data_IF_951518903788
#
_entry.id   IF_951518903788
#
_cell.length_a   1.000
_cell.length_b   1.000
_cell.length_c   1.000
_cell.angle_alpha   90.00
_cell.angle_beta   90.00
_cell.angle_gamma   90.00
#
_symmetry.space_group_name_H-M   'P 1'
#
loop_
_entity.id
_entity.type
_entity.pdbx_description
1 polymer ?
#
# COMPACT_ATOMS: atom_id res chain seq x y z
N UNK A 1 35.92 31.47 -42.78
CA UNK A 1 35.85 31.66 -41.50
C UNK A 1 35.60 30.78 -40.34
N UNK A 2 36.77 29.67 -39.83
CA UNK A 2 36.38 28.41 -39.55
C UNK A 2 35.55 29.02 -38.53
N UNK A 3 34.43 28.99 -37.69
CA UNK A 3 33.33 28.98 -36.83
C UNK A 3 33.86 28.08 -35.58
N UNK A 4 34.75 28.51 -34.32
CA UNK A 4 34.87 28.01 -33.32
C UNK A 4 33.36 27.31 -33.08
N UNK A 5 33.67 25.76 -32.21
CA UNK A 5 32.68 24.87 -31.70
C UNK A 5 32.32 25.52 -30.88
N UNK A 6 30.94 25.50 -30.42
CA UNK A 6 30.39 26.29 -29.62
C UNK A 6 29.74 25.10 -28.47
N UNK A 7 30.64 24.87 -26.96
CA UNK A 7 30.80 24.11 -25.97
C UNK A 7 29.14 23.74 -25.76
N UNK A 8 28.80 21.92 -25.44
CA UNK A 8 27.05 21.90 -25.11
C UNK A 8 27.29 22.33 -23.52
N UNK A 9 26.05 23.14 -23.38
CA UNK A 9 25.52 23.39 -22.01
C UNK A 9 25.44 22.12 -21.17
N UNK A 10 25.83 22.49 -20.05
CA UNK A 10 25.39 21.61 -18.63
C UNK A 10 24.19 21.47 -18.54
N UNK A 11 23.76 19.97 -18.04
CA UNK A 11 22.52 19.96 -17.33
C UNK A 11 22.24 20.34 -16.31
N UNK A 12 20.81 21.04 -16.00
CA UNK A 12 20.47 22.01 -14.60
C UNK A 12 20.00 20.69 -14.05
N UNK A 13 20.95 20.61 -12.79
CA UNK A 13 21.00 19.88 -11.73
C UNK A 13 19.18 19.23 -10.98
N UNK A 14 18.40 20.72 -10.72
CA UNK A 14 17.41 20.49 -10.41
C UNK A 14 16.35 20.07 -11.64
N UNK A 15 16.45 20.16 -13.39
CA UNK A 15 15.98 19.79 -13.57
C UNK A 15 16.12 18.05 -14.33
N UNK A 16 17.34 17.91 -14.25
CA UNK A 16 17.84 16.38 -13.98
C UNK A 16 17.04 15.55 -12.70
N UNK A 17 16.91 16.19 -11.67
CA UNK A 17 16.42 15.96 -10.57
C UNK A 17 14.83 15.66 -10.70
N UNK A 18 14.11 16.57 -10.71
CA UNK A 18 12.85 16.33 -11.43
C UNK A 18 12.62 15.37 -12.53
N UNK A 19 13.04 15.49 -13.81
CA UNK A 19 13.11 14.49 -14.46
C UNK A 19 13.34 12.71 -13.88
N UNK A 20 14.10 12.46 -12.95
CA UNK A 20 13.98 11.16 -12.01
C UNK A 20 12.75 11.10 -11.39
N UNK A 21 12.35 12.42 -10.64
CA UNK A 21 11.12 12.07 -9.77
C UNK A 21 9.94 11.93 -10.54
N UNK A 22 9.80 12.33 -11.81
CA UNK A 22 8.44 12.41 -12.75
C UNK A 22 8.94 10.58 -12.78
N UNK A 23 9.75 9.81 -13.49
CA UNK A 23 9.47 8.88 -13.87
C UNK A 23 9.62 7.75 -12.78
N UNK A 24 9.75 8.08 -11.70
CA UNK A 24 10.14 7.47 -10.47
C UNK A 24 8.46 7.30 -10.01
N UNK A 25 7.73 8.72 -10.18
CA UNK A 25 6.43 8.83 -9.46
C UNK A 25 5.25 7.67 -10.38
N UNK A 26 5.95 8.13 -11.64
CA UNK A 26 4.89 7.50 -13.25
C UNK A 26 4.88 5.52 -12.17
N UNK A 27 6.07 5.34 -12.56
CA UNK A 27 6.15 3.73 -11.84
C UNK A 27 5.83 3.61 -10.64
N UNK A 28 6.07 4.38 -9.39
CA UNK A 28 4.96 4.10 -8.07
C UNK A 28 3.55 4.28 -8.47
N UNK A 29 2.73 4.79 -8.96
CA UNK A 29 2.03 4.90 -9.53
C UNK A 29 1.23 3.79 -10.24
N UNK A 30 1.88 3.04 -11.11
CA UNK A 30 2.11 1.90 -12.17
C UNK A 30 1.60 0.71 -11.01
N UNK A 31 2.88 0.78 -10.56
CA UNK A 31 3.14 -0.50 -9.16
C UNK A 31 1.93 -0.71 -8.34
N UNK A 32 1.13 0.48 -8.03
CA UNK A 32 0.22 1.24 -6.99
C UNK A 32 -1.23 -0.26 -7.87
N UNK A 33 -1.32 0.36 -9.21
CA UNK A 33 -2.27 0.15 -10.08
C UNK A 33 -2.52 -1.40 -10.27
N UNK A 34 -1.07 -2.00 -10.30
CA UNK A 34 -1.17 -3.63 -10.65
C UNK A 34 -1.81 -4.23 -9.22
N UNK A 35 -0.30 -3.60 -7.74
CA UNK A 35 -0.94 -4.27 -6.81
C UNK A 35 -2.57 -4.19 -6.10
N UNK A 36 -3.51 -3.63 -6.66
CA UNK A 36 -4.63 -3.13 -6.12
C UNK A 36 -5.70 -4.05 -7.30
N UNK A 37 -5.84 -5.17 -7.64
CA UNK A 37 -6.12 -5.66 -8.23
C UNK A 37 -7.27 -6.24 -7.39
N UNK A 38 -8.73 -6.34 -8.16
CA UNK A 38 -10.15 -6.96 -7.68
C UNK A 38 -10.14 -8.69 -7.69
N UNK A 39 -10.34 -9.04 -6.55
CA UNK A 39 -10.65 -10.05 -6.55
C UNK A 39 -12.68 -10.72 -6.54
N UNK A 40 -12.73 -11.89 -7.26
CA UNK A 40 -13.92 -12.31 -6.90
C UNK A 40 -13.71 -13.41 -7.16
N UNK A 41 -14.79 -14.19 -5.27
CA UNK A 41 -14.59 -15.41 -5.42
C UNK A 41 -16.04 -15.66 -4.90
N UNK A 42 -16.03 -17.29 -4.64
CA UNK A 42 -17.48 -17.69 -4.31
C UNK A 42 -18.24 -17.05 -3.36
N UNK A 43 -17.22 -16.68 -2.13
CA UNK A 43 -17.68 -16.41 -1.23
C UNK A 43 -17.86 -14.99 -1.08
N UNK A 44 -17.76 -14.28 -1.99
CA UNK A 44 -17.73 -12.38 -1.87
C UNK A 44 -16.36 -12.42 -2.84
N UNK A 45 -16.44 -10.66 -2.57
CA UNK A 45 -15.51 -10.12 -3.60
C UNK A 45 -14.95 -8.53 -2.84
N UNK A 46 -13.60 -8.86 -3.70
CA UNK A 46 -12.39 -7.32 -2.76
C UNK A 46 -12.23 -6.31 -3.55
N UNK A 47 -12.84 -5.19 -3.82
CA UNK A 47 -12.44 -4.15 -4.66
C UNK A 47 -11.60 -3.27 -4.34
N UNK A 48 -10.58 -2.81 -4.87
CA UNK A 48 -9.67 -1.73 -4.65
C UNK A 48 -10.22 -0.66 -5.60
N UNK A 49 -10.69 0.78 -5.01
CA UNK A 49 -11.02 2.00 -5.85
C UNK A 49 -10.43 2.83 -5.26
N UNK A 50 -10.07 3.83 -6.28
CA UNK A 50 -9.29 5.12 -6.04
C UNK A 50 -10.48 5.70 -4.91
N UNK A 51 -9.86 5.99 -3.53
CA UNK A 51 -10.65 7.07 -2.47
C UNK A 51 -9.77 8.21 -2.14
N UNK A 52 -9.02 8.69 -2.93
CA UNK A 52 -8.72 10.01 -2.64
C UNK A 52 -7.57 10.49 -3.62
N UNK A 53 -6.68 11.48 -3.44
CA UNK A 53 -5.25 11.78 -4.08
C UNK A 53 -4.54 12.63 -3.15
N UNK A 54 -3.35 12.30 -2.93
CA UNK A 54 -1.83 13.27 -2.09
C UNK A 54 -1.46 13.60 -3.06
N UNK A 55 -0.64 14.70 -2.30
CA UNK A 55 -0.45 15.84 -4.14
C UNK A 55 1.12 16.03 -2.88
N UNK A 56 1.92 16.00 -4.08
CA UNK A 56 3.26 16.35 -3.99
C UNK A 56 4.06 17.06 -4.83
N UNK A 57 5.10 18.16 -4.28
CA UNK A 57 5.61 18.58 -5.42
C UNK A 57 7.12 18.37 -5.67
N UNK A 58 7.46 18.39 -6.69
CA UNK A 58 8.95 18.19 -7.56
C UNK A 58 9.87 19.24 -6.71
N UNK A 59 11.55 19.12 -7.18
CA UNK A 59 11.93 20.20 -6.88
C UNK A 59 11.99 21.20 -7.38
N UNK A 60 11.06 21.18 -9.26
CA UNK A 60 10.97 22.44 -9.81
C UNK A 60 9.29 22.79 -9.19
N UNK A 61 8.92 22.42 -8.15
CA UNK A 61 7.28 23.11 -8.22
C UNK A 61 6.51 22.07 -8.96
N UNK A 62 6.52 21.04 -9.77
CA UNK A 62 5.75 21.21 -10.44
C UNK A 62 4.95 19.74 -9.54
N UNK A 63 3.66 19.33 -9.78
CA UNK A 63 3.04 19.06 -9.35
C UNK A 63 2.15 18.04 -9.33
N UNK A 64 2.54 16.72 -8.44
CA UNK A 64 2.17 15.38 -8.79
C UNK A 64 0.47 14.59 -7.90
N UNK A 65 -0.31 14.47 -8.66
CA UNK A 65 -1.40 13.40 -7.75
C UNK A 65 -1.30 12.15 -7.68
N UNK A 66 -1.10 11.63 -6.52
CA UNK A 66 -0.81 10.01 -6.51
C UNK A 66 -1.72 9.63 -5.80
N UNK A 67 -3.04 8.75 -6.47
CA UNK A 67 -3.77 8.14 -5.86
C UNK A 67 -3.74 7.25 -4.37
N UNK A 68 -5.06 7.46 -3.70
CA UNK A 68 -4.84 6.26 -2.52
C UNK A 68 -5.77 5.54 -3.05
N UNK A 69 -5.68 4.28 -2.20
CA UNK A 69 -6.74 2.88 -2.54
C UNK A 69 -7.83 2.77 -1.80
N UNK A 70 -8.60 2.40 -1.43
CA UNK A 70 -9.66 1.88 -0.41
C UNK A 70 -9.95 0.60 -0.95
N UNK A 71 -10.20 -0.93 0.27
CA UNK A 71 -10.35 -1.91 -0.08
C UNK A 71 -11.88 -2.03 0.16
N UNK A 72 -12.73 -2.44 -0.55
CA UNK A 72 -14.28 -2.72 -0.36
C UNK A 72 -14.64 -4.65 -0.61
N UNK A 73 -15.16 -4.80 1.41
CA UNK A 73 -14.96 -6.58 1.04
C UNK A 73 -16.08 -6.79 1.25
N UNK A 74 -16.73 -7.45 0.17
CA UNK A 74 -18.37 -7.68 0.44
C UNK A 74 -18.69 -8.76 0.28
N UNK A 75 -19.36 -9.81 0.88
CA UNK A 75 -20.21 -11.35 1.21
C UNK A 75 -21.08 -11.34 -0.65
N UNK A 76 -20.80 -12.77 -1.04
CA UNK A 76 -21.88 -13.12 -2.01
C UNK A 76 -23.21 -12.82 -1.12
N UNK A 77 -24.48 -12.63 -2.19
CA UNK A 77 -25.58 -12.86 -1.91
C UNK A 77 -26.21 -14.05 -0.64
N UNK A 78 -25.78 -15.08 -1.21
CA UNK A 78 -25.94 -16.10 -0.08
C UNK A 78 -24.85 -15.73 1.36
N UNK A 79 -23.67 -15.32 1.41
CA UNK A 79 -23.26 -15.48 2.70
C UNK A 79 -23.80 -13.92 3.14
N UNK A 80 -23.93 -13.49 2.77
CA UNK A 80 -24.58 -12.06 3.19
C UNK A 80 -25.98 -12.73 3.70
N UNK A 81 -26.52 -12.80 3.52
CA UNK A 81 -27.71 -13.95 3.85
C UNK A 81 -27.84 -14.35 5.09
N UNK A 82 -26.63 -15.52 5.25
CA UNK A 82 -26.55 -16.34 6.40
C UNK A 82 -25.75 -14.92 7.29
N UNK A 83 -24.83 -14.48 7.09
CA UNK A 83 -24.41 -13.07 8.30
C UNK A 83 -25.55 -12.30 8.26
N UNK A 84 -26.56 -11.58 8.28
CA UNK A 84 -27.36 -10.66 8.42
C UNK A 84 -28.45 -12.14 9.02
N UNK A 85 -29.11 -13.22 8.76
CA UNK A 85 -29.08 -14.09 9.94
C UNK A 85 -29.13 -14.27 10.91
N UNK A 86 -27.20 -14.04 10.81
CA UNK A 86 -26.42 -14.76 12.25
C UNK A 86 -26.33 -13.57 13.05
N UNK A 87 -26.62 -11.95 12.44
CA UNK A 87 -26.61 -10.80 13.40
C UNK A 87 -27.81 -10.94 13.42
N UNK A 88 -29.48 -11.09 13.11
CA UNK A 88 -30.25 -11.19 13.39
C UNK A 88 -30.49 -11.94 14.57
N UNK A 89 -29.84 -13.51 14.85
CA UNK A 89 -30.12 -14.60 15.86
C UNK A 89 -29.10 -14.34 16.98
N UNK A 90 -28.03 -13.54 16.42
CA UNK A 90 -27.00 -12.85 17.81
C UNK A 90 -28.05 -11.58 18.56
N UNK A 91 -28.35 -10.86 17.78
CA UNK A 91 -29.40 -9.92 18.22
C UNK A 91 -31.25 -10.33 19.00
N UNK A 92 -31.20 -11.59 18.89
CA UNK A 92 -32.38 -12.25 18.90
C UNK A 92 -31.92 -12.77 20.83
N UNK A 93 -30.30 -13.46 20.50
CA UNK A 93 -30.58 -14.32 21.78
C UNK A 93 -29.71 -13.50 22.30
N UNK A 94 -29.44 -12.12 22.00
CA UNK A 94 -29.39 -11.16 22.93
C UNK A 94 -30.17 -10.09 23.62
N UNK A 95 -31.23 -10.03 22.54
CA UNK A 95 -32.93 -9.97 23.42
C UNK A 95 -33.17 -10.85 24.34
N UNK A 96 -33.52 -12.27 24.03
CA UNK A 96 -34.14 -13.42 24.78
C UNK A 96 -33.13 -13.47 26.30
N UNK A 97 -31.81 -13.30 26.10
CA UNK A 97 -31.03 -12.95 27.37
C UNK A 97 -31.50 -12.08 28.42
N UNK A 98 -31.24 -10.59 27.96
CA UNK A 98 -31.93 -9.25 28.15
C UNK A 98 -33.88 -9.75 29.40
N UNK A 99 -34.47 -10.33 28.18
CA UNK A 99 -35.48 -10.31 28.82
C UNK A 99 -35.67 -11.42 30.02
N UNK A 100 -34.47 -12.52 29.47
CA UNK A 100 -34.28 -13.81 30.54
C UNK A 100 -33.31 -13.05 31.49
N UNK A 101 -32.63 -12.15 31.58
CA UNK A 101 -32.28 -11.50 32.52
C UNK A 101 -33.17 -10.89 34.32
N UNK A 102 -33.98 -10.09 32.91
CA UNK A 102 -34.89 -9.68 33.98
C UNK A 102 -35.96 -10.84 34.59
N UNK A 103 -36.40 -11.64 33.91
CA UNK A 103 -37.01 -12.87 34.52
C UNK A 103 -36.29 -13.86 35.81
N UNK A 104 -34.86 -13.88 35.46
CA UNK A 104 -33.57 -13.88 36.57
C UNK A 104 -33.28 -13.15 37.73
N UNK A 105 -33.29 -11.82 37.16
CA UNK A 105 -33.33 -10.72 38.05
C UNK A 105 -34.74 -11.06 39.14
N UNK A 106 -35.71 -11.24 38.56
CA UNK A 106 -37.39 -11.57 39.35
C UNK A 106 -36.84 -12.81 40.07
N UNK A 107 -36.25 -13.53 39.71
CA UNK A 107 -36.44 -15.63 40.21
C UNK A 107 -34.73 -15.31 41.56
N UNK A 108 -34.24 -14.42 40.66
CA UNK A 108 -32.57 -14.18 41.98
C UNK A 108 -32.38 -13.34 42.81
N UNK A 109 -33.64 -12.05 42.63
CA UNK A 109 -34.02 -11.19 43.70
C UNK A 109 -34.56 -11.64 44.53
N UNK A 110 -35.48 -12.86 44.38
CA UNK A 110 -36.49 -13.45 45.07
C UNK A 110 -35.46 -14.67 45.68
N UNK A 111 -35.64 -14.94 47.29
CA UNK A 111 -34.59 -15.79 47.67
C UNK A 111 -35.72 -17.44 47.23
N UNK A 112 -35.02 -18.33 46.78
CA UNK A 112 -35.81 -19.73 46.50
C UNK A 112 -36.83 -20.20 48.33
N UNK A 113 -38.10 -20.01 47.88
CA UNK A 113 -38.99 -20.32 49.01
C UNK A 113 -39.06 -21.75 48.93
N UNK A 114 -38.08 -21.92 49.97
CA UNK A 114 -38.28 -23.61 50.29
C UNK A 114 -38.72 -23.74 51.62
N UNK A 115 -39.52 -22.79 51.98
CA UNK A 115 -40.60 -22.76 53.38
C UNK A 115 -41.17 -24.37 53.41
N UNK A 116 -41.58 -25.12 54.10
CA UNK A 116 -42.22 -25.96 54.17
C UNK A 116 -43.69 -26.32 53.60
N UNK A 117 -44.18 -24.92 53.62
CA UNK A 117 -45.84 -24.73 53.31
C UNK A 117 -45.30 -24.48 51.48
N UNK A 118 -44.20 -24.26 50.91
CA UNK A 118 -44.34 -24.25 49.28
C UNK A 118 -43.73 -25.50 48.90
N UNK A 119 -43.00 -26.60 49.89
CA UNK A 119 -42.79 -28.01 49.48
C UNK A 119 -43.55 -28.96 49.73
N UNK A 120 -44.39 -28.73 50.81
CA UNK A 120 -45.76 -29.40 50.71
C UNK A 120 -46.78 -29.19 49.95
N UNK A 121 -47.15 -27.62 49.19
CA UNK A 121 -47.89 -27.94 47.96
C UNK A 121 -47.20 -28.24 46.76
N UNK A 122 -45.97 -28.41 46.73
CA UNK A 122 -45.57 -29.10 45.72
C UNK A 122 -45.69 -30.71 45.73
N UNK A 123 -45.37 -31.19 46.98
CA UNK A 123 -45.67 -32.65 47.20
C UNK A 123 -46.81 -33.00 46.86
N UNK A 124 -47.76 -32.28 47.60
CA UNK A 124 -49.28 -32.39 47.45
C UNK A 124 -49.72 -32.07 45.91
N UNK A 125 -49.99 -31.42 44.95
CA UNK A 125 -50.26 -30.94 43.90
C UNK A 125 -49.35 -32.27 43.06
N UNK A 126 -48.46 -32.59 43.07
CA UNK A 126 -47.82 -33.45 42.00
C UNK A 126 -47.18 -35.12 42.33
N UNK A 127 -47.63 -35.55 43.73
CA UNK A 127 -47.29 -36.85 44.10
C UNK A 127 -48.13 -37.48 45.15
N UNK A 128 -48.91 -36.63 45.55
CA UNK A 128 -49.81 -37.24 46.67
C UNK A 128 -51.38 -37.99 45.96
N UNK A 129 -51.72 -37.13 44.69
CA UNK A 129 -52.30 -37.92 43.97
C UNK A 129 -52.11 -39.43 43.63
N UNK A 130 -51.19 -39.52 43.29
CA UNK A 130 -50.45 -40.65 42.73
C UNK A 130 -50.40 -41.76 43.63
N UNK A 131 -50.46 -41.51 44.89
CA UNK A 131 -50.19 -42.16 46.09
C UNK A 131 -51.63 -42.71 46.76
N UNK A 132 -52.01 -41.56 46.52
CA UNK A 132 -53.84 -41.85 47.22
C UNK A 132 -54.50 -42.99 46.10
N UNK A 133 -54.58 -42.78 45.42
CA UNK A 133 -54.73 -43.80 44.21
C UNK A 133 -54.72 -45.15 44.37
N UNK A 134 -53.08 -45.32 44.25
CA UNK A 134 -52.64 -46.46 44.80
C UNK A 134 -53.20 -47.32 46.21
N UNK A 135 -53.24 -46.76 47.25
CA UNK A 135 -53.67 -47.39 48.39
C UNK A 135 -55.27 -47.58 48.22
N UNK A 136 -55.93 -46.89 47.84
CA UNK A 136 -57.18 -47.02 47.18
C UNK A 136 -57.67 -48.25 46.93
N UNK A 137 -56.87 -48.63 45.25
CA UNK A 137 -56.28 -50.00 45.30
C UNK A 137 -56.22 -51.04 45.61
N UNK A 138 -55.40 -50.84 46.95
CA UNK A 138 -54.61 -52.37 47.65
C UNK A 138 -55.92 -52.18 48.62
N UNK A 139 -56.74 -51.15 48.53
CA UNK A 139 -57.90 -51.16 50.16
C UNK A 139 -58.96 -52.07 49.07
N UNK A 140 -59.37 -51.81 48.19
CA UNK A 140 -59.96 -52.27 47.43
C UNK A 140 -59.91 -54.13 47.19
N UNK A 141 -58.57 -54.44 46.79
CA UNK A 141 -58.25 -55.77 46.50
C UNK A 141 -57.99 -56.44 48.35
N UNK A 142 -57.62 -55.58 49.08
CA UNK A 142 -57.78 -56.54 50.83
C UNK A 142 -59.33 -56.61 50.67
N UNK A 143 -60.38 -55.38 50.77
CA UNK A 143 -61.61 -56.12 51.00
C UNK A 143 -62.13 -57.10 50.32
N UNK A 144 -61.80 -57.30 49.25
CA UNK A 144 -62.32 -58.69 47.83
C UNK A 144 -61.16 -59.86 48.83
N UNK A 145 -60.18 -59.71 49.37
CA UNK A 145 -59.67 -60.89 49.82
C UNK A 145 -59.89 -61.58 51.02
N UNK A 146 -60.64 -60.36 51.99
CA UNK A 146 -61.24 -60.75 52.94
C UNK A 146 -62.76 -61.18 52.96
N UNK A 147 -63.40 -61.08 51.77
CA UNK A 147 -64.42 -61.51 51.60
C UNK A 147 -64.50 -63.23 50.78
N UNK A 148 -63.48 -63.21 50.00
CA UNK A 148 -62.98 -64.45 49.36
C UNK A 148 -63.00 -65.60 50.32
N UNK A 149 -62.03 -65.03 51.60
CA UNK A 149 -61.75 -65.78 53.16
C UNK A 149 -63.19 -65.93 53.76
N UNK A 150 -64.48 -65.64 53.59
CA UNK A 150 -65.50 -65.51 54.31
C UNK A 150 -65.31 -64.63 55.19
N UNK A 151 -64.40 -63.43 55.62
CA UNK A 151 -64.64 -62.44 56.34
C UNK A 151 -65.72 -61.48 55.93
N UNK A 152 -66.83 -61.31 56.68
CA UNK A 152 -68.04 -60.41 56.27
C UNK A 152 -67.64 -58.71 57.03
N UNK A 153 -67.86 -57.76 56.23
CA UNK A 153 -67.77 -56.83 57.02
C UNK A 153 -68.23 -56.29 58.40
N UNK A 154 -67.99 -55.86 58.90
CA UNK A 154 -68.34 -55.50 60.72
C UNK A 154 -67.94 -56.93 61.36
N UNK A 155 -67.48 -57.71 61.09
CA UNK A 155 -66.48 -58.65 61.92
C UNK A 155 -65.02 -57.89 63.03
N UNK A 156 -65.13 -58.77 63.94
CA UNK A 156 -64.07 -58.27 64.52
C UNK A 156 -62.62 -58.68 63.67
N UNK A 157 -63.04 -59.50 63.19
CA UNK A 157 -61.62 -59.72 61.76
C UNK A 157 -61.02 -58.66 60.53
N UNK A 158 -62.31 -58.70 60.38
CA UNK A 158 -62.38 -57.53 59.60
C UNK A 158 -61.86 -55.77 60.08
N UNK A 159 -62.39 -55.77 60.98
CA UNK A 159 -61.94 -54.61 61.81
C UNK A 159 -60.64 -54.41 62.09
N UNK A 160 -60.20 -55.64 62.39
CA UNK A 160 -58.53 -55.41 63.15
C UNK A 160 -57.76 -55.75 61.59
N UNK A 161 -57.79 -56.35 60.83
CA UNK A 161 -57.40 -56.48 58.84
C UNK A 161 -57.64 -55.05 58.96
N UNK A 162 -58.32 -54.55 58.69
CA UNK A 162 -59.04 -53.01 58.07
C UNK A 162 -57.62 -51.70 59.11
N UNK A 163 -57.35 -52.02 60.44
CA UNK A 163 -57.28 -51.17 61.45
C UNK A 163 -55.41 -51.64 61.19
N UNK A 164 -55.33 -52.66 60.93
CA UNK A 164 -53.26 -53.18 60.21
C UNK A 164 -53.20 -52.42 59.56
N UNK A 165 -54.33 -52.25 58.05
CA UNK A 165 -54.38 -51.40 56.90
C UNK A 165 -54.25 -49.97 56.91
N UNK A 166 -54.71 -49.20 57.92
CA UNK A 166 -54.74 -48.02 57.98
C UNK A 166 -53.47 -47.61 58.48
N UNK A 167 -53.22 -48.34 59.51
CA UNK A 167 -51.69 -48.42 60.35
C UNK A 167 -50.50 -48.20 58.93
N UNK A 168 -50.33 -49.29 58.22
CA UNK A 168 -49.62 -49.74 57.36
C UNK A 168 -49.47 -48.56 56.63
N UNK A 169 -50.87 -47.92 56.28
CA UNK A 169 -50.97 -46.83 54.96
C UNK A 169 -50.19 -45.20 55.55
N UNK A 170 -50.54 -45.35 56.96
CA UNK A 170 -50.54 -44.06 57.54
C UNK A 170 -48.94 -44.07 57.64
N UNK A 171 -47.88 -45.11 57.90
CA UNK A 171 -46.88 -45.38 58.23
C UNK A 171 -45.56 -44.70 57.16
N UNK A 172 -46.57 -45.85 55.61
CA UNK A 172 -46.15 -45.36 54.30
C UNK A 172 -46.42 -44.03 53.76
N UNK A 173 -47.18 -43.38 54.10
CA UNK A 173 -47.32 -41.86 54.15
C UNK A 173 -46.25 -40.98 54.50
N UNK A 174 -46.12 -41.15 55.82
CA UNK A 174 -44.81 -40.50 56.67
C UNK A 174 -43.99 -40.71 56.06
N UNK A 175 -43.24 -41.68 55.60
CA UNK A 175 -41.99 -41.83 55.14
C UNK A 175 -42.10 -41.39 53.41
N UNK A 176 -43.22 -41.51 52.84
CA UNK A 176 -43.28 -40.89 51.18
C UNK A 176 -43.27 -40.08 51.78
N UNK A 177 -44.02 -39.09 52.54
CA UNK A 177 -43.64 -37.67 52.63
C UNK A 177 -42.25 -37.01 52.81
N UNK A 178 -42.08 -37.83 53.47
CA UNK A 178 -40.18 -37.90 53.55
C UNK A 178 -39.25 -37.44 52.54
N UNK A 179 -39.30 -38.78 51.78
CA UNK A 179 -38.69 -39.04 50.86
C UNK A 179 -38.96 -37.79 49.73
N UNK A 180 -40.50 -37.48 49.53
CA UNK A 180 -40.60 -37.24 48.56
C UNK A 180 -40.64 -35.40 49.11
N UNK A 181 -40.26 -35.10 50.18
CA UNK A 181 -39.71 -33.58 50.61
C UNK A 181 -38.03 -32.74 50.16
N UNK A 182 -37.55 -34.37 50.29
CA UNK A 182 -36.35 -34.24 49.44
C UNK A 182 -36.25 -33.95 48.03
N UNK A 183 -36.70 -34.87 47.62
CA UNK A 183 -36.63 -35.15 45.41
C UNK A 183 -37.72 -33.56 45.41
N UNK A 184 -38.81 -33.56 46.81
CA UNK A 184 -39.27 -31.62 45.87
C UNK A 184 -38.24 -30.49 45.97
N UNK A 185 -37.62 -30.38 46.63
CA UNK A 185 -36.53 -29.47 46.88
C UNK A 185 -35.47 -29.61 45.80
N UNK A 186 -35.41 -30.84 45.50
CA UNK A 186 -34.32 -31.03 44.27
C UNK A 186 -34.83 -30.79 42.92
N UNK A 187 -36.31 -31.19 42.64
CA UNK A 187 -36.98 -30.99 41.39
C UNK A 187 -37.27 -29.04 41.25
N UNK A 188 -37.33 -28.32 42.33
CA UNK A 188 -37.42 -26.88 42.43
C UNK A 188 -36.26 -26.12 42.09
N UNK A 189 -35.26 -27.13 42.30
CA UNK A 189 -33.67 -26.34 42.57
C UNK A 189 -33.44 -26.56 40.92
N UNK A 190 -33.86 -27.74 40.20
CA UNK A 190 -33.61 -27.87 38.72
C UNK A 190 -34.24 -27.60 38.17
N UNK A 191 -35.67 -26.97 37.97
CA UNK A 191 -36.31 -25.93 37.56
C UNK A 191 -35.85 -24.71 37.60
N UNK A 192 -35.23 -24.44 38.29
CA UNK A 192 -34.41 -23.12 38.26
C UNK A 192 -33.15 -22.92 37.58
N UNK A 193 -32.33 -24.27 37.11
CA UNK A 193 -31.34 -24.62 36.39
C UNK A 193 -31.42 -24.55 34.87
N UNK A 194 -32.60 -25.34 34.53
CA UNK A 194 -32.99 -25.68 33.02
C UNK A 194 -32.63 -24.35 32.20
N UNK A 195 -33.19 -22.89 32.65
CA UNK A 195 -33.26 -22.04 31.66
C UNK A 195 -31.76 -21.22 31.56
N UNK A 196 -30.73 -21.41 32.86
CA UNK A 196 -29.84 -20.98 32.39
C UNK A 196 -28.87 -21.65 31.58
N UNK A 197 -29.03 -23.13 31.77
CA UNK A 197 -28.00 -23.99 30.72
C UNK A 197 -28.61 -24.03 29.10
N UNK A 198 -29.62 -24.06 29.04
CA UNK A 198 -30.46 -23.44 27.47
C UNK A 198 -30.10 -22.12 26.76
N UNK A 199 -29.85 -21.34 27.44
CA UNK A 199 -29.21 -19.64 27.15
C UNK A 199 -27.71 -20.53 26.62
N UNK A 200 -27.04 -20.95 27.67
CA UNK A 200 -25.54 -21.04 27.41
C UNK A 200 -25.40 -21.80 26.57
N UNK A 201 -25.75 -22.86 25.99
CA UNK A 201 -26.18 -23.54 25.12
C UNK A 201 -26.32 -22.48 23.36
N UNK A 202 -27.56 -21.84 23.47
CA UNK A 202 -28.04 -21.62 22.87
C UNK A 202 -26.71 -19.96 21.84
N UNK A 203 -26.12 -19.19 23.36
CA UNK A 203 -24.99 -18.37 22.61
C UNK A 203 -23.75 -18.77 22.25
N UNK A 204 -23.42 -20.10 22.00
CA UNK A 204 -22.74 -20.94 21.30
C UNK A 204 -22.61 -21.14 19.63
N UNK A 205 -23.50 -20.61 19.34
CA UNK A 205 -23.80 -20.68 17.78
C UNK A 205 -22.68 -20.22 16.75
N UNK A 206 -22.94 -21.17 15.43
CA UNK A 206 -21.76 -21.34 15.07
C UNK A 206 -21.24 -19.79 14.44
N UNK A 207 -19.68 -19.80 13.80
CA UNK A 207 -19.02 -18.30 13.31
C UNK A 207 -19.49 -18.53 12.01
N UNK A 208 -19.47 -17.30 11.61
CA UNK A 208 -19.70 -16.86 10.09
C UNK A 208 -17.91 -17.13 9.59
N UNK A 209 -17.89 -17.66 8.56
CA UNK A 209 -16.44 -17.65 7.92
C UNK A 209 -16.36 -16.82 7.06
N UNK A 210 -15.88 -15.88 7.31
CA UNK A 210 -15.21 -14.62 6.39
C UNK A 210 -14.48 -15.69 5.29
N UNK A 211 -14.64 -14.08 4.14
CA UNK A 211 -14.27 -14.52 2.87
C UNK A 211 -13.16 -14.59 2.83
N UNK A 212 -12.28 -15.66 2.20
CA UNK A 212 -10.37 -15.38 2.02
C UNK A 212 -10.38 -15.01 0.92
N UNK A 213 -9.34 -14.05 0.31
CA UNK A 213 -8.65 -13.41 -0.49
C UNK A 213 -7.45 -13.79 -1.03
N UNK A 214 -6.69 -14.07 -2.24
CA UNK A 214 -5.66 -14.50 -2.35
C UNK A 214 -4.49 -13.36 -2.14
N UNK A 215 -3.12 -13.25 -2.37
CA UNK A 215 -2.52 -12.11 -2.63
C UNK A 215 -1.85 -12.16 -3.84
N UNK A 216 -2.34 -10.94 -3.81
CA UNK A 216 -1.80 -10.38 -5.55
C UNK A 216 -0.70 -9.88 -5.68
N UNK A 217 0.01 -10.86 -6.83
CA UNK A 217 1.24 -11.05 -7.23
C UNK A 217 1.84 -9.45 -7.30
N UNK A 218 2.72 -8.60 -6.45
CA UNK A 218 3.18 -7.54 -6.60
C UNK A 218 4.43 -7.59 -8.14
N UNK A 219 3.85 -7.46 -9.29
CA UNK A 219 5.18 -7.10 -10.30
C UNK A 219 5.64 -5.66 -9.83
N UNK A 220 6.80 -5.73 -9.29
CA UNK A 220 7.28 -3.93 -9.08
C UNK A 220 7.89 -3.89 -10.52
N UNK A 221 7.44 -2.69 -11.21
CA UNK A 221 7.89 -2.14 -12.17
C UNK A 221 9.61 -1.62 -12.08
N UNK A 222 10.44 -1.36 -13.13
CA UNK A 222 11.99 -0.84 -12.53
C UNK A 222 11.65 0.37 -12.71
N UNK A 223 12.31 1.05 -12.11
CA UNK A 223 12.73 2.73 -12.15
C UNK A 223 13.63 2.34 -13.25
N UNK A 224 13.85 3.73 -14.41
CA UNK A 224 14.51 4.06 -15.50
C UNK A 224 14.87 5.32 -14.58
N UNK A 225 16.94 5.26 -14.90
CA UNK A 225 17.69 6.06 -14.45
C UNK A 225 17.90 7.25 -15.15
N UNK A 226 16.83 8.58 -15.69
CA UNK A 226 16.39 8.98 -15.98
C UNK A 226 17.46 10.09 -16.31
N UNK A 227 18.11 10.27 -14.35
CA UNK A 227 19.23 11.22 -14.54
C UNK A 227 20.11 11.08 -15.35
N UNK A 228 21.02 9.94 -15.15
CA UNK A 228 22.31 8.52 -15.64
C UNK A 228 22.31 8.94 -17.49
N UNK A 229 20.68 9.16 -17.82
CA UNK A 229 20.66 9.25 -19.42
C UNK A 229 20.63 10.25 -19.65
N UNK A 230 20.62 11.60 -19.23
CA UNK A 230 20.45 13.08 -19.04
C UNK A 230 22.27 13.33 -19.42
N UNK A 231 23.23 13.01 -18.26
CA UNK A 231 24.12 12.71 -18.18
C UNK A 231 25.05 12.09 -19.37
N UNK A 232 24.56 10.80 -19.41
CA UNK A 232 25.53 9.83 -20.49
C UNK A 232 25.01 10.79 -21.98
N UNK A 233 23.92 11.32 -22.32
CA UNK A 233 23.80 12.13 -23.21
C UNK A 233 24.67 13.62 -23.32
N UNK A 234 24.76 14.08 -22.28
CA UNK A 234 25.59 15.27 -22.12
C UNK A 234 26.86 14.86 -22.20
N UNK A 235 27.57 13.74 -21.57
CA UNK A 235 29.19 13.19 -22.08
C UNK A 235 29.25 13.32 -23.25
N UNK A 236 28.25 12.40 -23.93
CA UNK A 236 28.41 12.04 -25.07
C UNK A 236 28.90 13.47 -26.08
N UNK A 237 27.39 14.49 -26.01
CA UNK A 237 28.14 15.82 -26.82
C UNK A 237 29.20 16.53 -26.41
N UNK A 238 29.97 16.06 -25.44
CA UNK A 238 31.03 17.08 -24.76
C UNK A 238 31.90 16.19 -25.60
N UNK A 239 32.07 14.77 -25.72
CA UNK A 239 32.78 13.96 -26.52
C UNK A 239 33.13 14.53 -28.15
N UNK A 240 32.23 14.66 -28.69
CA UNK A 240 32.13 14.87 -30.02
C UNK A 240 32.57 16.61 -29.86
N UNK A 241 31.93 17.70 -29.32
CA UNK A 241 32.84 18.92 -28.79
C UNK A 241 34.60 18.53 -29.01
N UNK A 242 34.44 17.93 -27.90
CA UNK A 242 36.27 17.69 -28.11
C UNK A 242 37.15 17.34 -29.18
N UNK A 243 36.70 16.72 -30.02
CA UNK A 243 36.74 15.55 -31.21
C UNK A 243 36.88 17.04 -32.35
N UNK A 244 35.80 17.78 -31.63
CA UNK A 244 35.84 19.06 -33.24
C UNK A 244 36.68 19.88 -32.98
N UNK A 245 37.22 20.43 -31.31
CA UNK A 245 37.71 20.93 -31.37
C UNK A 245 39.56 20.85 -31.62
N UNK A 246 40.06 19.36 -31.05
CA UNK A 246 41.33 18.67 -31.15
C UNK A 246 41.61 18.75 -32.77
N UNK A 247 40.18 18.69 -34.06
CA UNK A 247 39.84 19.04 -35.35
C UNK A 247 40.10 20.41 -36.14
N UNK A 248 39.81 20.97 -35.27
CA UNK A 248 40.16 22.68 -35.32
C UNK A 248 41.39 22.96 -34.99
N UNK A 249 42.50 22.54 -33.69
CA UNK A 249 43.35 22.91 -33.51
C UNK A 249 44.42 22.59 -34.44
N UNK A 250 44.21 20.74 -34.78
CA UNK A 250 45.09 20.15 -35.79
C UNK A 250 44.88 21.23 -37.56
N UNK A 251 43.92 21.45 -37.74
CA UNK A 251 43.63 22.32 -39.18
C UNK A 251 44.59 23.73 -38.86
N UNK A 252 44.13 24.11 -37.57
CA UNK A 252 45.36 25.63 -37.29
C UNK A 252 46.89 25.32 -37.43
N UNK A 253 47.21 24.62 -37.19
CA UNK A 253 48.16 24.04 -36.72
C UNK A 253 49.48 23.71 -38.05
N UNK A 254 48.16 22.67 -38.81
CA UNK A 254 48.93 22.47 -39.89
C UNK A 254 48.64 24.05 -41.14
N UNK A 255 47.38 24.36 -40.89
CA UNK A 255 47.72 25.97 -41.90
C UNK A 255 49.04 26.65 -41.13
N UNK A 256 49.13 26.63 -39.90
CA UNK A 256 50.17 27.62 -39.49
C UNK A 256 51.77 26.69 -39.59
N UNK A 257 51.85 25.39 -39.82
CA UNK A 257 52.66 24.52 -40.68
C UNK A 257 53.36 24.62 -41.95
N UNK A 258 52.08 24.93 -42.81
CA UNK A 258 52.46 25.00 -44.18
C UNK A 258 52.64 26.43 -45.57
N UNK A 259 52.74 27.20 -44.33
CA UNK A 259 53.49 28.90 -44.58
C UNK A 259 54.55 29.70 -43.87
N UNK A 260 55.37 28.71 -43.56
CA UNK A 260 56.42 28.69 -42.73
C UNK A 260 57.80 29.67 -43.05
N UNK A 261 57.85 31.17 -44.14
CA UNK A 261 58.38 31.88 -44.08
C UNK A 261 58.37 33.05 -42.93
N UNK A 262 57.06 32.57 -41.90
CA UNK A 262 56.93 33.92 -40.70
C UNK A 262 58.65 33.68 -39.49
N UNK A 263 59.09 32.32 -39.80
CA UNK A 263 60.13 32.64 -38.38
C UNK A 263 61.44 33.07 -38.84
N UNK A 264 61.53 34.31 -39.21
CA UNK A 264 63.53 34.58 -39.14
C UNK A 264 63.93 34.38 -40.69
N UNK A 265 62.63 34.63 -42.11
CA UNK A 265 63.07 34.83 -43.45
C UNK A 265 62.54 36.23 -43.39
N UNK A 266 63.15 36.68 -44.89
CA UNK A 266 62.54 37.60 -45.32
C UNK A 266 61.42 37.53 -46.44
N UNK A 267 60.49 37.72 -46.07
CA UNK A 267 59.22 38.22 -46.76
C UNK A 267 58.79 39.17 -48.31
N UNK A 268 58.36 38.72 -49.36
CA UNK A 268 58.40 39.37 -50.73
C UNK A 268 56.91 40.07 -50.21
N UNK A 269 57.17 41.55 -49.14
CA UNK A 269 56.16 42.65 -48.40
C UNK A 269 55.98 43.29 -49.78
N UNK A 270 56.33 43.83 -50.90
CA UNK A 270 56.38 45.30 -51.56
C UNK A 270 54.73 45.12 -52.46
N UNK A 271 54.31 45.93 -51.96
CA UNK A 271 52.52 45.94 -52.19
C UNK A 271 52.67 45.74 -53.85
N UNK A 272 53.90 46.21 -55.32
CA UNK A 272 53.51 45.87 -56.20
C UNK A 272 53.91 44.15 -56.95
N UNK A 273 53.92 43.84 -55.88
CA UNK A 273 53.84 41.69 -56.30
C UNK A 273 52.76 41.73 -55.58
N UNK A 274 51.69 42.31 -55.25
CA UNK A 274 50.56 42.05 -54.71
C UNK A 274 49.35 42.21 -55.43
N UNK A 275 48.20 41.51 -54.96
CA UNK A 275 47.03 42.16 -56.02
C UNK A 275 45.90 41.49 -54.69
N UNK A 276 44.60 42.05 -54.93
CA UNK A 276 43.16 41.45 -54.29
C UNK A 276 43.59 42.37 -52.38
N UNK A 277 44.69 43.18 -52.44
CA UNK A 277 44.65 43.60 -51.20
C UNK A 277 43.68 43.84 -50.44
N UNK A 278 43.23 43.73 -49.63
CA UNK A 278 42.52 44.04 -48.63
C UNK A 278 42.55 43.82 -47.24
N UNK A 279 42.82 45.47 -45.95
CA UNK A 279 43.04 45.08 -44.50
C UNK A 279 41.90 44.67 -43.80
N UNK A 280 42.59 43.50 -42.97
CA UNK A 280 41.86 42.61 -42.36
C UNK A 280 41.97 42.58 -40.84
N UNK A 281 43.02 43.35 -40.24
CA UNK A 281 43.39 43.84 -38.52
C UNK A 281 44.26 44.67 -39.18
N UNK A 282 44.84 44.92 -37.50
CA UNK A 282 45.95 45.31 -36.96
C UNK A 282 46.42 44.49 -36.05
N UNK A 283 47.97 44.95 -35.97
CA UNK A 283 48.63 44.10 -34.89
C UNK A 283 48.70 44.85 -33.67
N UNK A 284 48.98 44.72 -32.22
CA UNK A 284 48.97 45.48 -31.58
C UNK A 284 50.18 46.88 -31.61
N UNK A 285 51.55 46.45 -32.06
CA UNK A 285 52.41 47.45 -32.30
C UNK A 285 51.61 48.62 -33.53
N UNK A 286 50.58 48.20 -33.88
CA UNK A 286 50.04 49.51 -34.86
C UNK A 286 49.77 49.18 -35.74
N UNK A 287 50.79 48.00 -36.95
CA UNK A 287 50.83 47.81 -37.98
C UNK A 287 49.51 47.24 -38.63
N UNK A 288 48.99 47.84 -40.19
CA UNK A 288 47.93 46.48 -40.53
C UNK A 288 48.23 45.49 -41.00
N UNK A 289 47.45 44.63 -40.83
CA UNK A 289 47.24 43.61 -41.30
C UNK A 289 46.19 43.21 -42.87
N UNK A 290 46.63 42.45 -43.57
CA UNK A 290 46.27 42.75 -45.09
C UNK A 290 45.92 41.24 -45.16
N UNK A 291 45.08 41.22 -45.77
CA UNK A 291 44.91 39.69 -47.26
C UNK A 291 45.47 40.11 -48.69
N UNK A 292 45.73 39.19 -49.26
CA UNK A 292 46.17 39.19 -50.32
C UNK A 292 46.69 37.77 -51.49
N UNK A 293 46.81 38.23 -52.79
CA UNK A 293 47.40 37.03 -53.46
C UNK A 293 48.45 37.65 -54.30
N UNK A 294 49.61 37.03 -54.54
CA UNK A 294 50.60 36.97 -55.24
C UNK A 294 50.42 37.15 -56.89
N UNK A 295 51.08 38.04 -57.22
CA UNK A 295 50.52 38.67 -58.58
C UNK A 295 51.26 37.39 -59.67
N UNK A 296 52.03 36.68 -59.13
CA UNK A 296 52.54 35.03 -59.97
C UNK A 296 51.85 34.29 -59.82
N UNK A 297 50.79 34.47 -58.85
CA UNK A 297 49.59 33.27 -58.75
C UNK A 297 49.62 32.62 -57.26
N UNK A 298 48.83 32.09 -56.66
CA UNK A 298 48.60 31.11 -55.83
C UNK A 298 47.50 31.89 -54.46
N UNK A 299 47.44 30.76 -53.32
CA UNK A 299 46.29 31.22 -52.71
C UNK A 299 46.43 32.27 -52.17
N UNK A 300 45.25 32.77 -51.71
CA UNK A 300 44.94 34.19 -50.43
C UNK A 300 46.03 34.16 -49.32
N UNK A 301 46.77 34.83 -48.89
CA UNK A 301 47.77 34.85 -47.98
C UNK A 301 47.53 36.30 -46.78
N UNK A 302 47.98 35.79 -45.55
CA UNK A 302 47.79 37.17 -44.69
C UNK A 302 49.52 37.32 -44.58
N UNK A 303 49.41 38.96 -44.53
CA UNK A 303 50.73 39.33 -44.15
C UNK A 303 50.90 41.13 -44.13
N UNK A 304 51.69 41.99 -44.17
CA UNK A 304 52.06 43.22 -44.03
C UNK A 304 52.51 43.76 -45.50
N UNK A 305 52.44 45.20 -45.75
CA UNK A 305 52.82 46.22 -46.67
C UNK A 305 54.21 46.53 -46.37
N UNK A 306 55.15 46.65 -47.05
CA UNK A 306 56.44 47.33 -46.82
C UNK A 306 56.70 48.47 -46.40
N UNK A 307 55.19 49.33 -47.26
CA UNK A 307 55.04 50.91 -47.41
C UNK A 307 54.83 51.21 -45.67
N UNK A 308 53.61 50.23 -45.27
CA UNK A 308 53.29 50.56 -43.70
C UNK A 308 54.78 50.09 -42.43
N UNK A 309 55.34 48.89 -43.05
CA UNK A 309 56.12 48.39 -42.17
C UNK A 309 57.54 49.94 -42.14
N UNK A 310 57.98 50.30 -43.15
CA UNK A 310 58.61 51.25 -42.68
C UNK A 310 58.61 52.49 -42.30
N UNK A 311 57.08 52.81 -41.82
CA UNK A 311 56.46 53.87 -41.54
C UNK A 311 56.84 53.50 -39.76
N UNK A 312 56.81 52.55 -39.02
CA UNK A 312 57.00 51.93 -37.81
C UNK A 312 58.33 51.46 -37.77
N UNK A 313 58.58 50.28 -38.45
CA UNK A 313 60.05 49.44 -38.38
C UNK A 313 60.60 49.98 -39.81
N UNK A 314 61.44 51.09 -40.12
CA UNK A 314 62.29 51.17 -40.92
C UNK A 314 63.01 49.98 -41.12
N UNK A 315 63.62 49.73 -40.07
CA UNK A 315 64.64 48.58 -39.86
C UNK A 315 64.75 47.35 -40.32
N UNK A 316 63.17 47.13 -40.05
CA UNK A 316 62.53 46.14 -40.32
C UNK A 316 62.29 45.55 -42.32
N UNK A 317 62.84 46.59 -42.93
CA UNK A 317 62.34 47.37 -44.47
C UNK A 317 63.78 47.11 -45.22
N UNK A 318 63.91 46.22 -45.74
CA UNK A 318 65.32 46.25 -47.53
C UNK A 318 64.40 46.17 -49.10
N UNK A 319 65.18 46.47 -49.75
CA UNK A 319 65.32 46.93 -50.62
C UNK A 319 66.27 45.70 -51.18
N UNK A 320 65.71 44.59 -52.42
CA UNK A 320 66.38 43.59 -52.34
C UNK A 320 66.96 43.99 -54.23
N UNK A 321 68.01 43.18 -55.02
CA UNK A 321 68.47 43.57 -56.19
C UNK A 321 67.71 43.13 -57.18
N UNK A 322 66.53 43.03 -57.02
CA UNK A 322 65.30 43.05 -57.77
C UNK A 322 64.72 44.34 -58.04
N UNK A 323 64.78 45.42 -56.85
CA UNK A 323 64.22 46.37 -56.89
C UNK A 323 62.82 46.61 -56.29
N UNK A 324 62.01 44.98 -55.20
CA UNK A 324 61.37 44.80 -54.65
C UNK A 324 61.96 45.05 -53.46
N UNK A 325 60.75 45.26 -52.30
CA UNK A 325 61.00 45.56 -50.72
C UNK A 325 60.36 43.97 -50.01
N UNK A 326 61.49 43.67 -49.07
CA UNK A 326 61.14 42.62 -48.56
C UNK A 326 60.90 43.25 -47.07
N UNK A 327 59.96 42.14 -46.51
CA UNK A 327 60.05 42.86 -44.59
C UNK A 327 60.93 41.32 -43.57
N UNK A 328 61.14 41.97 -42.90
CA UNK A 328 61.72 40.69 -41.72
C UNK A 328 60.85 40.77 -40.80
N UNK A 329 59.94 39.86 -40.83
CA UNK A 329 58.26 39.97 -40.08
C UNK A 329 59.04 39.87 -38.25
N UNK A 330 59.78 39.02 -37.63
CA UNK A 330 60.54 38.81 -36.86
C UNK A 330 60.98 40.65 -36.31
N UNK A 331 61.43 41.61 -36.94
CA UNK A 331 61.46 42.27 -36.27
C UNK A 331 60.39 43.59 -36.63
N UNK A 332 59.58 43.19 -37.78
CA UNK A 332 58.24 44.18 -37.81
C UNK A 332 57.50 44.14 -36.74
N UNK A 333 57.40 42.73 -36.11
CA UNK A 333 56.18 42.50 -35.14
C UNK A 333 56.83 42.07 -33.98
N UNK A 334 58.08 42.54 -33.22
CA UNK A 334 58.70 42.33 -32.23
C UNK A 334 57.97 43.39 -31.25
#
# INVERSE_FOLDING_TARGET
MVSTPKAPKAPDPTQTAAAQTATNVDTAIANAGLSHTNQYTPDGSLEYKVSGYQTMKDQTGKTYQLPTYSAYQTYSPENQAIYDQTQQTQLGLARLANDQTGKISGILGTNVDLSAGNVDKYVNNHWQSGFNNQWDRDQASLDQSLADKGISMGSAAYDNAMRDFSTRKQAASDQYLGDMYSNAQNAILTERNQPLNEISALMSGSQVHQPSYVNTPTTQLPNVDQAGLINDNFNQKMGLYDRQVAQSNAAMGGLFGLGGTLLGGWAKSDRRLKEDIKRVGTLDNGLPVYAYRYKDGGPMQLGLMSDDVRKIHPDAVFEHEDGFDRVFYGRAVA
#
